data_IF_258206776321
#
_entry.id   IF_258206776321
#
_cell.length_a   1.000
_cell.length_b   1.000
_cell.length_c   1.000
_cell.angle_alpha   90.00
_cell.angle_beta   90.00
_cell.angle_gamma   90.00
#
_symmetry.space_group_name_H-M   'P 1'
#
loop_
_entity.id
_entity.type
_entity.pdbx_description
1 polymer ?
#
# COMPACT_ATOMS: atom_id res chain seq x y z
N UNK A 1 -17.12 -20.25 -14.09
CA UNK A 1 -16.21 -19.32 -12.92
C UNK A 1 -15.04 -20.32 -13.72
N UNK A 2 -14.29 -19.85 -14.33
CA UNK A 2 -13.07 -19.94 -14.94
C UNK A 2 -11.88 -21.14 -13.88
N UNK A 3 -11.36 -22.42 -14.10
CA UNK A 3 -10.41 -23.33 -13.72
C UNK A 3 -9.29 -22.41 -13.05
N UNK A 4 -8.78 -21.45 -13.56
CA UNK A 4 -8.05 -20.46 -13.06
C UNK A 4 -8.27 -19.90 -12.11
N UNK A 5 -9.47 -19.16 -11.61
CA UNK A 5 -9.70 -18.44 -10.68
C UNK A 5 -10.24 -19.46 -9.52
N UNK A 6 -10.59 -20.37 -9.59
CA UNK A 6 -10.96 -21.60 -8.52
C UNK A 6 -9.49 -21.94 -7.95
N UNK A 7 -8.56 -22.43 -8.91
CA UNK A 7 -6.75 -22.58 -8.59
C UNK A 7 -6.42 -21.31 -7.50
N UNK A 8 -6.38 -20.26 -7.99
CA UNK A 8 -6.19 -19.00 -7.15
C UNK A 8 -6.71 -19.13 -5.75
N UNK A 9 -8.29 -19.07 -5.67
CA UNK A 9 -8.98 -18.98 -4.55
C UNK A 9 -8.78 -20.14 -3.33
N UNK A 10 -8.28 -21.36 -3.45
CA UNK A 10 -7.83 -22.34 -3.19
C UNK A 10 -6.36 -22.40 -2.72
N UNK A 11 -5.59 -21.61 -3.30
CA UNK A 11 -4.24 -22.02 -3.06
C UNK A 11 -3.93 -20.74 -2.19
N UNK A 12 -5.08 -19.71 -2.29
CA UNK A 12 -4.63 -18.49 -1.09
C UNK A 12 -5.59 -19.09 0.30
N UNK A 13 -6.41 -19.88 -0.32
CA UNK A 13 -7.50 -20.43 1.55
C UNK A 13 -6.38 -21.44 2.14
N UNK A 14 -5.57 -21.90 1.26
CA UNK A 14 -4.25 -22.81 2.05
C UNK A 14 -3.32 -21.57 2.63
N UNK A 15 -2.76 -21.34 2.01
CA UNK A 15 -1.64 -20.15 2.18
C UNK A 15 -2.29 -19.26 3.69
N UNK A 16 -3.96 -18.95 3.58
CA UNK A 16 -4.42 -18.54 4.36
C UNK A 16 -4.81 -19.41 6.20
N UNK A 17 -4.87 -20.18 5.51
CA UNK A 17 -4.86 -21.47 7.10
C UNK A 17 -3.48 -21.89 7.77
N UNK A 18 -2.73 -22.06 6.80
CA UNK A 18 -1.36 -22.14 6.89
C UNK A 18 -0.63 -21.26 8.23
N UNK A 19 -1.29 -19.85 8.10
CA UNK A 19 -0.61 -19.07 8.71
C UNK A 19 -0.99 -19.31 10.43
N UNK A 20 0.15 -19.44 11.12
CA UNK A 20 0.42 -20.38 12.67
C UNK A 20 -0.27 -18.74 13.71
N UNK A 21 -1.35 -19.59 13.99
CA UNK A 21 -2.20 -18.88 15.38
C UNK A 21 -1.31 -17.94 16.50
N UNK A 22 -0.22 -18.59 16.72
CA UNK A 22 0.61 -17.73 17.89
C UNK A 22 1.29 -16.11 17.15
N UNK A 23 1.47 -15.78 15.67
CA UNK A 23 1.97 -15.13 15.05
C UNK A 23 1.06 -14.58 14.77
N UNK A 24 0.18 -14.50 13.93
CA UNK A 24 -1.18 -14.02 13.29
C UNK A 24 -2.14 -14.20 13.27
N UNK A 25 -2.88 -12.64 13.78
CA UNK A 25 -4.16 -13.15 13.64
C UNK A 25 -4.99 -12.78 12.21
N UNK A 26 -5.51 -13.95 12.27
CA UNK A 26 -6.38 -14.04 10.65
C UNK A 26 -7.83 -13.04 10.89
N UNK A 27 -7.49 -11.71 9.44
CA UNK A 27 -8.82 -10.68 10.22
C UNK A 27 -9.67 -10.85 9.13
N UNK A 28 -9.62 -11.40 8.16
CA UNK A 28 -10.60 -11.59 6.62
C UNK A 28 -9.71 -12.63 5.77
N UNK A 29 -11.02 -12.98 5.33
CA UNK A 29 -10.59 -14.14 4.06
C UNK A 29 -12.08 -13.44 2.87
N UNK A 30 -11.83 -13.39 1.65
CA UNK A 30 -12.63 -13.35 1.17
C UNK A 30 -13.15 -14.67 0.02
N UNK A 31 -14.05 -15.15 0.20
CA UNK A 31 -14.47 -16.57 -0.51
C UNK A 31 -14.61 -16.48 -2.00
N UNK A 32 -14.79 -15.04 -2.99
CA UNK A 32 -15.46 -14.69 -3.92
C UNK A 32 -13.74 -14.65 -4.37
N UNK A 33 -12.68 -14.31 -3.93
CA UNK A 33 -11.87 -13.80 -4.98
C UNK A 33 -10.58 -14.38 -4.11
N UNK A 34 -10.26 -14.82 -3.33
CA UNK A 34 -9.32 -15.54 -2.49
C UNK A 34 -7.88 -14.14 -1.64
N UNK A 35 -8.91 -13.01 -1.55
CA UNK A 35 -7.76 -11.64 -1.09
C UNK A 35 -8.18 -12.29 0.40
N UNK A 36 -7.33 -11.71 1.08
CA UNK A 36 -7.52 -12.06 2.52
C UNK A 36 -6.62 -10.54 3.45
N UNK A 37 -6.98 -10.31 4.54
CA UNK A 37 -5.92 -9.71 5.73
C UNK A 37 -5.52 -10.77 6.85
N UNK A 38 -4.37 -10.71 7.10
CA UNK A 38 -3.75 -11.35 8.23
C UNK A 38 -3.03 -10.36 8.73
N UNK A 39 -2.83 -10.00 10.23
CA UNK A 39 -2.05 -9.30 10.91
C UNK A 39 -1.10 -9.86 12.01
N UNK A 40 0.03 -9.71 12.01
CA UNK A 40 0.45 -10.16 13.27
C UNK A 40 0.38 -9.54 14.84
N UNK A 41 0.16 -10.60 15.76
CA UNK A 41 -0.59 -10.36 16.82
C UNK A 41 0.01 -9.21 17.93
N UNK A 42 1.55 -8.31 17.73
CA UNK A 42 1.95 -7.76 18.19
C UNK A 42 1.65 -6.52 17.52
N UNK A 43 1.68 -6.49 16.58
CA UNK A 43 1.14 -5.12 15.96
C UNK A 43 -0.18 -4.21 16.43
N UNK A 44 0.47 -3.00 16.62
CA UNK A 44 -0.30 -2.04 17.06
C UNK A 44 -1.03 -2.19 18.89
N UNK A 45 0.02 -2.52 19.56
CA UNK A 45 -0.51 -2.47 20.97
C UNK A 45 -0.03 -1.78 21.41
N UNK A 46 0.43 -0.30 21.20
CA UNK A 46 0.83 0.63 21.93
C UNK A 46 -0.94 1.34 21.03
N UNK A 47 -1.10 2.32 22.38
CA UNK A 47 -2.23 2.46 22.18
C UNK A 47 -2.46 4.16 21.35
N UNK A 48 -1.91 5.19 21.12
CA UNK A 48 -1.59 6.10 20.35
C UNK A 48 -1.45 5.79 19.08
N UNK A 49 -1.20 4.80 18.58
CA UNK A 49 -1.17 4.28 17.19
C UNK A 49 -2.80 3.73 16.65
N UNK A 50 -3.74 3.44 17.72
CA UNK A 50 -5.06 2.58 17.30
C UNK A 50 -5.53 3.97 16.01
N UNK A 51 -5.94 4.74 15.94
CA UNK A 51 -6.35 5.44 14.49
C UNK A 51 -6.10 5.37 13.82
N UNK A 52 -4.84 5.73 13.25
CA UNK A 52 -3.81 5.41 12.39
C UNK A 52 -4.15 3.76 11.99
N UNK A 53 -4.42 2.93 12.62
CA UNK A 53 -3.89 1.59 12.17
C UNK A 53 -5.41 0.69 12.24
N UNK A 54 -6.43 1.26 12.75
CA UNK A 54 -7.89 1.72 12.14
C UNK A 54 -8.12 1.72 10.80
N UNK A 55 -7.23 2.96 10.43
CA UNK A 55 -7.20 3.43 8.75
C UNK A 55 -6.59 2.29 7.56
N UNK A 56 -5.60 1.96 8.13
CA UNK A 56 -4.42 1.29 7.05
C UNK A 56 -5.24 -0.52 7.33
N UNK A 57 -6.29 -1.23 8.45
CA UNK A 57 -7.03 -1.87 8.48
C UNK A 57 -8.17 -2.03 7.46
N UNK A 58 -9.45 -0.82 7.40
CA UNK A 58 -10.06 -0.36 6.24
C UNK A 58 -9.81 -0.54 4.71
N UNK A 59 -8.08 -0.02 4.84
CA UNK A 59 -7.62 -0.30 3.30
C UNK A 59 -7.61 -1.44 2.64
N UNK A 60 -6.69 -2.42 3.80
CA UNK A 60 -6.41 -3.64 3.54
C UNK A 60 -7.20 -4.17 3.55
N UNK A 61 -8.72 -4.28 4.14
CA UNK A 61 -9.92 -5.01 3.42
C UNK A 61 -10.69 -4.42 2.25
N UNK A 62 -10.41 -3.37 2.11
CA UNK A 62 -11.18 -2.75 0.52
C UNK A 62 -9.62 -3.70 -0.52
N UNK A 63 -8.29 -3.68 -0.46
CA UNK A 63 -7.73 -4.33 -1.05
C UNK A 63 -7.63 -6.15 -1.71
N UNK A 64 -8.11 -6.36 -0.21
CA UNK A 64 -8.18 -8.14 -0.05
C UNK A 64 -9.67 -8.36 -0.57
N UNK A 65 -10.69 -7.30 -0.95
CA UNK A 65 -11.97 -7.91 -1.60
C UNK A 65 -11.82 -7.34 -3.06
N UNK A 66 -10.18 -6.59 -3.65
CA UNK A 66 -9.84 -7.00 -4.49
C UNK A 66 -8.94 -8.11 -5.11
N UNK A 67 -9.50 -8.90 -4.46
CA UNK A 67 -8.38 -10.25 -4.52
C UNK A 67 -6.92 -9.95 -3.62
N UNK A 68 -6.38 -8.90 -2.93
CA UNK A 68 -5.02 -8.86 -2.53
C UNK A 68 -4.70 -9.84 -1.69
N UNK A 69 -3.57 -11.00 -1.46
CA UNK A 69 -3.33 -11.28 -0.12
C UNK A 69 -2.19 -10.42 0.74
N UNK A 70 -2.79 -10.00 1.69
CA UNK A 70 -2.02 -8.92 2.93
C UNK A 70 -1.60 -9.31 4.01
N UNK A 71 -0.35 -9.64 4.46
CA UNK A 71 0.50 -9.80 5.64
C UNK A 71 0.50 -8.59 6.06
N UNK A 72 0.20 -8.44 7.48
CA UNK A 72 0.22 -6.63 8.09
C UNK A 72 1.40 -7.17 9.14
N UNK A 73 3.04 -6.92 9.13
CA UNK A 73 3.88 -7.37 10.31
C UNK A 73 4.17 -6.73 11.09
N UNK A 74 4.38 -7.19 12.07
CA UNK A 74 4.80 -6.40 13.55
C UNK A 74 5.23 -4.65 13.58
N UNK A 75 6.68 -5.17 12.41
CA UNK A 75 6.77 -3.49 12.74
C UNK A 75 6.58 -2.91 11.15
N UNK A 76 7.63 -2.37 10.72
CA UNK A 76 8.11 -1.97 9.00
C UNK A 76 8.11 -3.13 7.97
N UNK A 77 7.43 -3.04 7.00
CA UNK A 77 6.72 -2.50 6.48
C UNK A 77 5.35 -2.08 6.91
N UNK A 78 4.25 -1.61 6.33
CA UNK A 78 3.08 -1.88 6.86
C UNK A 78 2.13 -2.71 6.07
N UNK A 79 2.38 -3.56 5.06
CA UNK A 79 2.32 -4.37 4.85
C UNK A 79 2.86 -5.11 3.47
N UNK A 80 2.57 -6.91 3.37
CA UNK A 80 3.43 -7.53 2.25
C UNK A 80 2.07 -7.62 1.72
N UNK A 81 2.54 -7.21 0.15
CA UNK A 81 1.35 -8.20 -0.57
C UNK A 81 1.95 -8.29 -2.30
N UNK A 82 1.23 -9.15 -3.12
CA UNK A 82 1.88 -8.96 -4.52
C UNK A 82 3.38 -9.21 -4.79
N UNK A 83 4.06 -9.72 -3.65
CA UNK A 83 5.08 -10.13 -3.55
C UNK A 83 6.46 -8.69 -3.20
N UNK A 84 5.39 -7.81 -3.10
CA UNK A 84 6.47 -6.42 -2.78
C UNK A 84 6.40 -5.34 -0.87
N UNK A 85 6.84 -5.08 -0.49
CA UNK A 85 6.79 -4.14 0.51
C UNK A 85 5.75 -2.86 0.39
N UNK A 86 4.93 -2.62 1.02
CA UNK A 86 4.36 -1.39 1.27
C UNK A 86 3.57 -0.77 2.16
N UNK A 87 4.26 1.10 1.90
CA UNK A 87 3.87 2.13 3.04
C UNK A 87 2.64 2.63 2.80
N UNK A 88 1.48 2.82 3.92
CA UNK A 88 0.28 3.41 3.49
C UNK A 88 0.40 4.35 4.18
N UNK A 89 0.30 5.63 3.35
CA UNK A 89 0.17 7.17 3.92
C UNK A 89 -1.06 7.75 3.67
N UNK A 90 -1.99 8.32 4.73
CA UNK A 90 -3.45 8.94 4.73
C UNK A 90 -3.33 10.43 3.73
N UNK A 91 -4.09 10.91 3.51
CA UNK A 91 -4.34 11.91 3.21
C UNK A 91 -4.90 13.22 3.67
N UNK A 92 -4.10 13.02 4.71
CA UNK A 92 -4.18 14.31 5.87
C UNK A 92 -3.51 15.51 5.67
N UNK A 93 -2.48 15.20 4.53
CA UNK A 93 -1.29 15.91 4.08
C UNK A 93 -1.94 17.41 4.17
N UNK A 94 -1.67 18.30 4.66
CA UNK A 94 -2.27 19.78 4.68
C UNK A 94 -1.56 20.76 2.96
N UNK A 95 -0.11 20.45 2.84
CA UNK A 95 0.58 21.35 1.91
C UNK A 95 1.29 20.27 1.20
N UNK A 96 1.70 20.18 0.20
CA UNK A 96 3.34 20.28 -1.01
C UNK A 96 4.48 19.52 -0.13
N UNK A 97 4.99 20.12 1.00
CA UNK A 97 5.93 19.54 1.81
C UNK A 97 5.26 18.70 2.76
N UNK A 98 4.65 18.59 3.52
CA UNK A 98 4.05 17.37 4.05
C UNK A 98 4.11 15.96 2.86
N UNK A 99 3.74 16.11 1.86
CA UNK A 99 3.13 14.80 0.85
C UNK A 99 5.16 14.23 0.80
N UNK A 100 5.99 15.44 0.57
CA UNK A 100 6.94 15.32 -0.32
C UNK A 100 8.20 14.63 1.29
N UNK A 101 7.71 14.73 2.37
CA UNK A 101 7.88 14.26 3.55
C UNK A 101 7.63 12.72 3.76
N UNK A 102 6.21 12.63 3.05
CA UNK A 102 5.64 11.47 3.48
C UNK A 102 6.19 10.13 2.11
N UNK A 103 6.83 10.77 1.04
CA UNK A 103 7.56 10.25 0.10
C UNK A 103 8.75 9.81 0.30
N UNK A 104 9.49 10.63 0.82
CA UNK A 104 10.92 10.40 1.52
C UNK A 104 10.59 9.47 2.60
N UNK A 105 9.80 9.29 3.31
CA UNK A 105 9.72 8.79 4.87
C UNK A 105 9.65 6.98 4.38
N UNK A 106 8.58 6.98 3.49
CA UNK A 106 8.38 5.67 2.64
C UNK A 106 9.15 5.17 1.59
N UNK A 107 10.39 5.50 1.79
CA UNK A 107 11.58 5.43 1.11
C UNK A 107 12.21 3.90 1.17
N UNK A 108 11.85 3.12 2.06
CA UNK A 108 11.66 1.91 2.85
C UNK A 108 11.41 0.94 2.57
N UNK A 109 10.28 1.10 1.49
CA UNK A 109 9.42 0.09 1.20
C UNK A 109 9.46 0.41 -0.67
N UNK A 110 9.27 -0.78 -0.81
CA UNK A 110 9.06 -0.86 -2.72
C UNK A 110 8.01 0.20 -3.05
N UNK A 111 7.24 0.44 -2.80
CA UNK A 111 5.87 0.79 -2.96
C UNK A 111 5.75 2.04 -1.65
N UNK A 112 4.56 3.05 -2.02
CA UNK A 112 4.17 3.95 -1.39
C UNK A 112 2.37 3.93 -1.85
N UNK A 113 1.37 3.76 -0.98
CA UNK A 113 -0.17 3.47 -1.35
C UNK A 113 -0.60 4.97 -0.24
N UNK A 114 -0.97 5.94 -1.27
CA UNK A 114 -1.68 7.01 -0.80
C UNK A 114 -3.40 6.73 -0.26
N UNK A 115 -3.67 6.57 0.87
CA UNK A 115 -5.31 6.71 0.42
C UNK A 115 -6.34 7.90 0.76
N UNK A 116 -6.81 8.24 -0.32
CA UNK A 116 -7.35 9.85 -0.68
C UNK A 116 -8.81 9.96 -0.56
N UNK A 117 -9.36 10.45 0.31
CA UNK A 117 -10.79 10.93 0.66
C UNK A 117 -11.33 11.56 -0.64
N UNK A 118 -10.91 12.88 -1.35
CA UNK A 118 -11.61 13.61 -2.21
C UNK A 118 -10.37 13.56 -3.53
N UNK A 119 -10.81 13.28 -4.77
CA UNK A 119 -10.20 12.78 -5.52
C UNK A 119 -9.67 13.76 -6.40
N UNK A 120 -10.30 14.70 -6.84
CA UNK A 120 -8.90 15.35 -7.58
C UNK A 120 -7.81 16.60 -7.42
N UNK A 121 -8.39 17.05 -6.14
CA UNK A 121 -7.13 17.76 -5.24
C UNK A 121 -5.64 17.26 -5.21
N UNK A 122 -6.31 16.08 -3.77
CA UNK A 122 -5.35 15.38 -3.20
C UNK A 122 -4.38 14.66 -4.30
N UNK A 123 -4.81 14.00 -5.24
CA UNK A 123 -4.14 13.79 -6.50
C UNK A 123 -2.87 14.78 -7.23
N UNK A 124 -3.68 15.70 -7.31
CA UNK A 124 -2.64 16.66 -8.13
C UNK A 124 -1.74 17.14 -7.57
N UNK A 125 -2.23 17.72 -5.78
CA UNK A 125 -0.56 17.99 -4.71
C UNK A 125 0.09 16.73 -5.05
N UNK A 126 -0.32 15.16 -4.83
CA UNK A 126 0.62 14.09 -4.71
C UNK A 126 1.52 14.11 -6.35
N UNK A 127 1.05 14.04 -7.44
CA UNK A 127 1.71 14.33 -8.48
C UNK A 127 2.46 15.58 -8.18
N UNK A 128 2.53 16.95 -7.71
CA UNK A 128 3.30 18.07 -7.69
C UNK A 128 4.52 17.47 -6.57
N UNK A 129 4.23 16.88 -5.59
CA UNK A 129 5.32 16.14 -4.59
C UNK A 129 6.16 15.10 -5.18
N UNK A 130 5.34 14.86 -6.23
CA UNK A 130 6.39 13.44 -6.86
C UNK A 130 7.24 14.17 -7.91
N UNK A 131 6.62 14.98 -8.20
CA UNK A 131 7.45 16.01 -9.47
C UNK A 131 8.74 16.38 -8.91
N UNK A 132 8.28 17.45 -8.09
CA UNK A 132 9.29 18.26 -6.74
C UNK A 132 10.45 17.31 -6.21
N UNK A 133 10.07 15.85 -6.07
CA UNK A 133 11.05 15.12 -5.31
C UNK A 133 12.08 14.55 -6.37
N UNK A 134 11.37 14.36 -7.52
CA UNK A 134 12.18 13.55 -8.82
C UNK A 134 13.20 14.97 -9.18
N UNK A 135 12.62 16.25 -9.49
CA UNK A 135 13.32 17.25 -9.65
C UNK A 135 14.80 17.51 -8.92
N UNK A 136 14.67 17.24 -7.27
CA UNK A 136 15.78 17.21 -6.17
C UNK A 136 16.59 16.56 -6.70
N UNK A 137 16.14 15.04 -6.89
CA UNK A 137 17.23 14.00 -6.99
C UNK A 137 17.77 13.82 -8.60
N UNK A 138 17.49 14.62 -9.35
CA UNK A 138 17.61 14.50 -11.09
C UNK A 138 19.32 14.77 -11.13
N UNK A 139 19.90 15.33 -10.17
CA UNK A 139 21.28 15.93 -10.28
C UNK A 139 22.05 14.99 -9.62
N UNK A 140 21.66 13.61 -8.88
CA UNK A 140 22.72 12.33 -7.93
C UNK A 140 22.02 11.26 -8.92
N UNK A 141 21.03 11.34 -9.55
CA UNK A 141 20.39 10.04 -9.85
C UNK A 141 19.48 8.95 -9.13
N UNK A 142 19.02 10.19 -7.25
CA UNK A 142 18.58 8.76 -6.91
C UNK A 142 17.47 8.81 -6.73
N UNK A 143 16.86 9.98 -7.55
CA UNK A 143 15.61 9.48 -8.58
C UNK A 143 15.10 8.22 -8.67
N UNK A 144 15.89 7.14 -8.89
CA UNK A 144 15.86 5.70 -9.22
C UNK A 144 15.68 4.85 -8.29
N UNK A 145 16.01 5.58 -6.75
CA UNK A 145 15.69 4.99 -5.67
C UNK A 145 14.13 5.40 -5.15
N UNK A 146 13.49 6.34 -5.62
CA UNK A 146 12.18 6.55 -4.83
C UNK A 146 11.22 5.44 -5.35
N UNK A 147 10.31 4.77 -4.07
CA UNK A 147 9.73 4.04 -4.40
C UNK A 147 8.19 4.16 -5.80
N UNK A 148 7.75 3.20 -5.94
CA UNK A 148 6.39 3.00 -6.95
C UNK A 148 5.95 3.84 -6.11
N UNK A 149 4.56 5.00 -6.42
CA UNK A 149 3.43 5.91 -5.88
C UNK A 149 2.41 5.38 -6.46
N UNK A 150 1.73 4.99 -5.76
CA UNK A 150 -0.24 4.80 -6.14
C UNK A 150 -0.99 5.60 -5.21
N UNK A 151 -2.29 5.31 -5.72
CA UNK A 151 -3.42 6.36 -4.94
C UNK A 151 -4.48 5.22 -4.62
N UNK A 152 -5.09 5.32 -3.61
CA UNK A 152 -5.98 4.31 -3.85
C UNK A 152 -7.33 5.07 -3.25
N UNK A 153 -8.34 4.75 -3.90
CA UNK A 153 -9.48 5.80 -4.57
C UNK A 153 -10.60 5.25 -5.00
N UNK A 154 -11.87 5.24 -3.72
CA UNK A 154 -13.17 4.49 -4.05
C UNK A 154 -12.82 2.86 -4.52
N UNK A 155 -11.74 2.82 -3.65
CA UNK A 155 -11.49 1.21 -3.60
C UNK A 155 -10.72 0.71 -4.79
N UNK A 156 -10.32 1.23 -5.72
CA UNK A 156 -9.58 1.31 -7.04
C UNK A 156 -7.95 1.79 -6.46
N UNK A 157 -7.02 0.81 -7.03
CA UNK A 157 -5.51 1.22 -6.84
C UNK A 157 -5.29 2.05 -8.64
N UNK A 158 -4.41 3.33 -7.74
CA UNK A 158 -4.02 4.10 -9.43
C UNK A 158 -2.62 4.10 -9.39
N UNK A 159 -1.76 3.74 -10.08
CA UNK A 159 -0.26 3.69 -10.40
C UNK A 159 -0.38 5.87 -10.49
N UNK A 160 0.49 6.39 -9.97
CA UNK A 160 0.43 7.90 -10.20
C UNK A 160 2.18 8.17 -10.57
N UNK A 161 3.15 7.05 -10.33
CA UNK A 161 4.64 6.97 -10.69
C UNK A 161 5.11 5.60 -10.29
N UNK A 162 5.74 5.18 -11.77
CA UNK A 162 6.39 3.93 -11.22
C UNK A 162 7.75 4.03 -12.12
N UNK A 163 8.72 3.28 -11.51
CA UNK A 163 10.18 3.43 -12.10
C UNK A 163 10.22 2.82 -13.33
N UNK A 164 9.76 1.93 -13.75
CA UNK A 164 9.23 1.53 -15.75
C UNK A 164 9.25 2.38 -15.96
N UNK A 165 7.95 3.42 -15.71
CA UNK A 165 7.36 4.35 -16.54
C UNK A 165 7.81 5.85 -16.73
N UNK A 166 9.34 6.03 -15.92
CA UNK A 166 9.32 7.47 -15.75
C UNK A 166 10.18 7.55 -17.08
N UNK A 167 10.88 6.96 -18.29
CA UNK A 167 11.23 7.12 -19.45
C UNK A 167 9.96 7.99 -20.24
N UNK A 168 8.86 7.56 -20.09
CA UNK A 168 7.46 8.58 -20.54
C UNK A 168 7.11 9.10 -20.05
N UNK A 169 7.23 9.44 -19.04
CA UNK A 169 7.35 10.64 -17.91
C UNK A 169 7.94 12.08 -18.55
N UNK A 170 8.45 12.02 -19.62
CA UNK A 170 8.48 13.31 -20.57
C UNK A 170 7.64 14.17 -20.40
N UNK A 171 7.80 14.83 -19.32
CA UNK A 171 7.06 16.53 -18.85
C UNK A 171 8.01 17.16 -19.47
#
# INVERSE_FOLDING_TARGET
MNDYTYNNIESSRREYDALTPSEWRKDYFNDDNGGFVATHVLKGKDALKREGIAKEVSSCLVLANNGKRILRPKGYPDAYFDGQTWDFKTSTFKNEDSLRHAIKDGMKADNIIFIVNSIELEIEMIKKAIKSEIGRRKKDEAWMELPDVYVLVQGEIKALWNKKKAESFCL
#
